data_IF_961120489615
#
_entry.id   IF_961120489615
#
_cell.length_a   1.000
_cell.length_b   1.000
_cell.length_c   1.000
_cell.angle_alpha   90.00
_cell.angle_beta   90.00
_cell.angle_gamma   90.00
#
_symmetry.space_group_name_H-M   'P 1'
#
loop_
_entity.id
_entity.type
_entity.pdbx_description
1 polymer ?
#
# COMPACT_ATOMS: atom_id res chain seq x y z
N UNK A 1 -2.93 -6.43 8.59
CA UNK A 1 -2.92 -6.49 6.76
C UNK A 1 -3.79 -6.85 6.16
N UNK A 2 -3.84 -8.40 6.58
CA UNK A 2 -4.76 -9.33 5.56
C UNK A 2 -6.14 -8.57 5.70
N UNK A 3 -6.46 -7.88 6.52
CA UNK A 3 -7.81 -7.18 6.86
C UNK A 3 -8.16 -5.91 6.62
N UNK A 4 -7.40 -5.24 5.81
CA UNK A 4 -7.09 -3.95 5.19
C UNK A 4 -7.07 -3.55 3.84
N UNK A 5 -6.96 -4.39 3.15
CA UNK A 5 -7.32 -4.52 1.62
C UNK A 5 -8.67 -5.51 1.41
N UNK A 6 -9.77 -5.24 2.51
CA UNK A 6 -10.88 -5.87 2.21
C UNK A 6 -11.96 -4.81 1.80
N UNK A 7 -11.84 -4.10 1.60
CA UNK A 7 -12.47 -2.09 1.48
C UNK A 7 -12.43 -1.61 2.58
N UNK A 8 -12.60 -2.02 3.86
CA UNK A 8 -12.68 -1.43 4.89
C UNK A 8 -11.47 -0.27 5.28
N UNK A 9 -10.50 -0.16 4.84
CA UNK A 9 -9.29 0.49 5.13
C UNK A 9 -9.46 1.53 3.72
N UNK A 10 -9.83 2.49 3.67
CA UNK A 10 -9.65 3.62 2.35
C UNK A 10 -9.09 4.16 1.79
N UNK A 11 -7.88 4.51 2.82
CA UNK A 11 -6.76 5.65 2.40
C UNK A 11 -5.44 4.50 3.21
N UNK A 12 -4.31 4.72 2.70
CA UNK A 12 -3.10 4.64 3.06
C UNK A 12 -2.64 5.43 3.82
N UNK A 13 -2.15 6.07 4.74
CA UNK A 13 -1.83 6.88 5.56
C UNK A 13 -0.08 6.43 5.50
N UNK A 14 0.73 7.56 5.46
CA UNK A 14 2.07 7.65 5.62
C UNK A 14 2.79 8.95 5.81
N UNK A 15 3.86 8.54 6.85
CA UNK A 15 4.64 9.86 7.31
C UNK A 15 5.23 10.27 6.11
N UNK A 16 5.46 9.64 5.03
CA UNK A 16 6.28 10.82 4.12
C UNK A 16 5.44 10.41 2.86
N UNK A 17 5.93 11.03 1.82
CA UNK A 17 4.82 11.29 0.54
C UNK A 17 5.34 10.52 -0.53
N UNK A 18 4.43 9.66 -1.16
CA UNK A 18 4.98 8.86 -1.94
C UNK A 18 4.86 9.67 -3.35
N UNK A 19 5.93 9.34 -4.34
CA UNK A 19 5.94 10.35 -5.53
C UNK A 19 4.28 9.93 -6.00
N UNK A 20 4.28 11.22 -6.88
CA UNK A 20 2.39 11.14 -7.58
C UNK A 20 2.61 10.37 -8.87
N UNK A 21 4.07 9.48 -9.22
CA UNK A 21 3.62 8.75 -10.39
C UNK A 21 3.70 7.03 -10.11
N UNK A 22 3.41 7.33 -9.01
CA UNK A 22 3.33 5.99 -8.25
C UNK A 22 1.71 5.56 -8.12
N UNK A 23 1.38 4.71 -8.71
CA UNK A 23 0.27 4.08 -8.76
C UNK A 23 -0.39 3.26 -7.83
N UNK A 24 0.99 2.16 -7.29
CA UNK A 24 0.47 0.82 -6.77
C UNK A 24 1.42 1.04 -5.35
N UNK A 25 1.01 0.30 -4.70
CA UNK A 25 1.09 0.02 -3.31
C UNK A 25 1.54 -1.77 -2.83
N UNK A 26 2.72 -1.96 -3.06
CA UNK A 26 2.98 -3.48 -2.92
C UNK A 26 3.05 -3.39 -1.47
N UNK A 27 2.50 -4.80 -0.88
CA UNK A 27 2.33 -4.69 0.59
C UNK A 27 3.66 -5.85 1.07
N UNK A 28 4.40 -5.21 1.29
CA UNK A 28 4.73 -6.80 2.22
C UNK A 28 4.99 -7.09 3.84
N UNK A 29 4.74 -8.63 3.64
CA UNK A 29 4.26 -9.35 4.94
C UNK A 29 5.46 -9.48 5.93
N UNK A 30 5.71 -9.21 6.97
CA UNK A 30 7.08 -9.76 7.12
C UNK A 30 6.96 -10.92 8.12
N UNK A 31 7.31 -11.32 9.52
CA UNK A 31 7.15 -12.44 10.13
C UNK A 31 6.12 -13.48 9.92
N UNK A 32 6.71 -14.85 9.96
CA UNK A 32 5.76 -15.93 9.00
C UNK A 32 5.48 -16.29 7.61
N UNK A 33 5.26 -15.03 6.82
CA UNK A 33 5.00 -15.36 5.58
C UNK A 33 6.30 -14.68 4.43
N UNK A 34 7.30 -13.57 5.20
CA UNK A 34 8.15 -12.84 4.19
C UNK A 34 7.89 -12.54 3.03
N UNK A 35 6.71 -12.14 2.36
CA UNK A 35 6.02 -12.20 0.92
C UNK A 35 5.72 -11.38 0.94
N UNK A 36 5.45 -10.94 -0.77
CA UNK A 36 4.62 -9.36 -0.88
C UNK A 36 3.27 -10.40 -1.67
N UNK A 37 1.91 -10.44 -0.82
CA UNK A 37 0.48 -10.75 -1.29
C UNK A 37 -0.50 -9.77 -1.45
N UNK A 38 -0.54 -8.87 -1.29
CA UNK A 38 -1.13 -7.76 -1.45
C UNK A 38 -1.21 -6.58 -2.26
N UNK A 39 -1.63 -5.87 -3.36
CA UNK A 39 -1.26 -4.97 -3.91
C UNK A 39 -2.39 -3.84 -4.01
N UNK A 40 -2.51 -2.59 -3.84
CA UNK A 40 -3.33 -1.75 -3.75
C UNK A 40 -3.05 -1.02 -4.62
N UNK A 41 -4.22 -0.45 -5.44
CA UNK A 41 -3.77 1.12 -6.53
C UNK A 41 -4.41 1.95 -5.91
N UNK A 42 -3.69 3.12 -5.92
CA UNK A 42 -4.22 4.39 -5.08
C UNK A 42 -3.61 5.58 -5.65
N UNK A 43 -4.69 6.73 -5.50
CA UNK A 43 -4.65 7.89 -5.85
C UNK A 43 -3.38 8.56 -5.58
N UNK A 44 -2.90 10.22 -5.96
CA UNK A 44 -1.89 10.60 -4.86
C UNK A 44 -2.21 11.21 -4.00
N UNK A 45 -1.36 11.44 -3.29
CA UNK A 45 -1.77 11.84 -1.43
C UNK A 45 -2.85 13.08 -1.64
N UNK A 46 -3.52 12.92 -0.58
CA UNK A 46 -4.35 14.06 0.21
C UNK A 46 -3.53 14.43 1.34
N UNK A 47 -3.95 15.98 1.92
CA UNK A 47 -3.21 16.18 3.26
C UNK A 47 -3.96 16.59 4.21
N UNK A 48 -3.87 16.42 5.63
CA UNK A 48 -4.89 17.33 6.42
C UNK A 48 -4.67 18.75 6.60
N UNK A 49 -4.61 19.25 5.65
CA UNK A 49 -4.42 20.89 5.56
C UNK A 49 -5.98 20.79 5.18
N UNK A 50 -6.19 22.56 5.97
CA UNK A 50 -7.46 23.05 5.69
C UNK A 50 -7.70 23.09 4.34
N UNK A 51 -8.75 22.39 3.73
CA UNK A 51 -8.95 22.51 2.40
C UNK A 51 -8.98 20.94 1.95
N UNK A 52 -8.07 20.22 2.14
CA UNK A 52 -7.46 19.09 1.94
C UNK A 52 -7.88 17.47 2.60
N UNK A 53 -8.75 18.04 3.73
CA UNK A 53 -9.37 16.87 4.49
C UNK A 53 -9.87 15.91 3.41
N UNK A 54 -9.95 14.16 3.99
CA UNK A 54 -11.02 13.22 3.68
C UNK A 54 -12.29 13.44 3.06
N UNK A 55 -12.92 13.81 2.45
CA UNK A 55 -13.77 13.76 2.01
C UNK A 55 -15.15 12.54 2.31
N UNK A 56 -14.26 11.18 2.32
CA UNK A 56 -14.89 10.00 3.32
C UNK A 56 -14.52 9.99 4.44
N UNK A 57 -15.76 9.99 5.27
CA UNK A 57 -15.06 9.29 6.64
C UNK A 57 -15.23 7.80 7.56
N UNK A 58 -16.27 7.57 6.35
CA UNK A 58 -16.76 6.37 6.77
C UNK A 58 -15.37 4.70 6.40
N UNK A 59 -13.97 5.17 5.89
CA UNK A 59 -13.20 4.83 6.09
C UNK A 59 -12.33 4.35 7.33
N UNK A 60 -12.11 3.00 7.45
CA UNK A 60 -10.96 2.94 8.84
C UNK A 60 -10.11 4.25 9.46
N UNK A 61 -10.23 4.60 10.54
CA UNK A 61 -9.30 5.42 10.55
C UNK A 61 -9.17 6.75 10.14
N UNK A 62 -10.27 7.61 9.10
CA UNK A 62 -10.22 8.58 8.35
C UNK A 62 -10.50 9.87 9.15
N UNK A 63 -11.49 9.39 10.00
CA UNK A 63 -11.74 9.94 11.44
C UNK A 63 -11.18 10.63 11.83
N UNK A 64 -10.26 10.00 12.48
CA UNK A 64 -9.24 10.50 13.58
C UNK A 64 -7.90 10.81 12.81
N UNK A 65 -8.11 10.36 11.69
CA UNK A 65 -6.79 11.43 10.59
C UNK A 65 -7.12 12.44 10.61
N UNK A 66 -8.37 12.96 9.93
CA UNK A 66 -8.82 14.56 10.00
C UNK A 66 -8.92 15.21 11.34
N UNK A 67 -8.78 14.70 12.38
CA UNK A 67 -9.14 15.26 14.16
C UNK A 67 -7.59 15.26 14.43
N UNK A 68 -6.66 15.25 13.65
CA UNK A 68 -5.49 15.02 14.35
C UNK A 68 -5.62 14.54 15.72
N UNK A 69 -5.99 13.30 15.44
CA UNK A 69 -5.58 12.55 16.58
C UNK A 69 -4.47 12.29 17.03
N UNK A 70 -3.37 12.12 18.09
CA UNK A 70 -1.99 11.60 18.55
C UNK A 70 -1.93 10.45 17.84
N UNK A 71 -2.22 9.50 17.54
CA UNK A 71 -1.83 8.21 16.87
C UNK A 71 -2.08 8.55 15.29
N UNK A 72 -1.95 9.33 14.78
CA UNK A 72 -2.26 9.79 13.66
C UNK A 72 -0.79 11.27 13.29
N UNK A 73 -0.07 11.20 14.55
CA UNK A 73 0.79 12.37 14.46
C UNK A 73 1.88 12.11 13.43
N UNK A 74 2.49 12.91 12.75
CA UNK A 74 3.41 12.88 11.43
C UNK A 74 3.22 11.92 10.51
N UNK A 75 1.91 11.80 10.53
CA UNK A 75 1.11 10.86 9.30
C UNK A 75 0.56 11.90 8.60
N UNK A 76 1.37 12.66 8.18
CA UNK A 76 0.47 13.68 6.66
C UNK A 76 0.34 13.35 5.48
N UNK A 77 0.33 12.53 5.13
CA UNK A 77 0.06 11.79 3.58
C UNK A 77 -1.43 10.84 3.79
N UNK A 78 -2.33 10.87 3.15
CA UNK A 78 -3.40 9.78 3.20
C UNK A 78 -3.67 9.68 1.51
N UNK A 79 -3.37 8.64 1.12
CA UNK A 79 -3.12 7.87 -0.39
C UNK A 79 -4.75 7.27 -0.50
N UNK A 80 -5.46 7.60 -1.31
CA UNK A 80 -7.10 7.11 -1.22
C UNK A 80 -6.93 5.59 -2.11
N UNK A 81 -7.09 4.57 -1.51
CA UNK A 81 -7.40 3.58 -2.30
C UNK A 81 -8.40 3.16 -3.40
N UNK A 82 -8.20 2.94 -4.33
CA UNK A 82 -9.17 2.50 -5.36
C UNK A 82 -9.34 1.24 -5.70
N UNK A 83 -8.64 0.43 -5.28
CA UNK A 83 -8.57 -1.16 -6.06
C UNK A 83 -7.40 -1.78 -5.41
N UNK A 84 -8.06 -3.24 -4.59
CA UNK A 84 -7.32 -3.91 -3.91
C UNK A 84 -7.17 -5.10 -4.73
N UNK A 85 -5.63 -5.88 -4.74
CA UNK A 85 -5.76 -7.29 -5.11
C UNK A 85 -5.00 -8.48 -4.42
N UNK A 86 -5.63 -9.54 -4.13
CA UNK A 86 -4.36 -10.45 -4.09
C UNK A 86 -3.79 -11.33 -5.01
N UNK A 87 -2.47 -11.54 -4.92
CA UNK A 87 -1.63 -11.99 -5.91
C UNK A 87 -2.17 -13.52 -5.41
N UNK A 88 -2.21 -14.47 -6.74
CA UNK A 88 -2.55 -16.00 -6.41
C UNK A 88 -1.28 -16.47 -5.97
N UNK A 89 -0.21 -16.41 -6.35
CA UNK A 89 0.88 -16.64 -6.16
C UNK A 89 1.60 -15.29 -5.70
N UNK A 90 2.27 -15.65 -3.99
CA UNK A 90 2.70 -14.57 -3.02
C UNK A 90 4.33 -14.66 -3.81
N UNK A 91 4.67 -13.04 -3.89
CA UNK A 91 6.05 -12.94 -4.04
C UNK A 91 6.97 -13.35 -2.32
N UNK A 92 7.25 -14.63 -2.39
CA UNK A 92 8.46 -14.75 -1.42
C UNK A 92 9.93 -14.17 -1.41
N UNK A 93 10.59 -14.00 0.16
CA UNK A 93 11.78 -13.32 -0.13
C UNK A 93 13.07 -13.75 -0.66
N UNK A 94 12.64 -15.52 -1.05
CA UNK A 94 13.63 -15.76 -1.74
C UNK A 94 13.44 -16.09 -3.51
N UNK A 95 11.96 -15.79 -3.91
CA UNK A 95 11.59 -15.22 -5.28
C UNK A 95 12.35 -14.00 -5.24
N UNK A 96 12.09 -12.66 -4.56
CA UNK A 96 12.72 -11.66 -4.86
C UNK A 96 14.13 -11.12 -4.28
N UNK A 97 14.74 -12.14 -3.88
CA UNK A 97 16.01 -12.47 -3.96
C UNK A 97 16.66 -13.08 -5.03
N UNK A 98 16.28 -14.11 -5.82
CA UNK A 98 16.62 -15.00 -6.27
C UNK A 98 16.37 -13.92 -7.99
N UNK A 99 15.48 -14.09 -8.06
CA UNK A 99 14.82 -13.88 -9.50
C UNK A 99 14.91 -11.75 -9.79
N UNK A 100 14.64 -11.28 -8.82
CA UNK A 100 14.49 -9.26 -9.25
C UNK A 100 15.47 -9.12 -8.20
N UNK A 101 16.81 -9.56 -8.35
CA UNK A 101 18.03 -8.75 -7.22
C UNK A 101 17.90 -7.85 -6.06
N UNK A 102 17.00 -8.47 -5.30
CA UNK A 102 15.94 -7.75 -3.70
C UNK A 102 16.81 -8.54 -2.40
N UNK A 103 18.27 -7.64 -2.58
CA UNK A 103 18.69 -8.81 -1.53
C UNK A 103 18.22 -8.64 -0.01
N UNK A 104 17.41 -7.82 0.39
CA UNK A 104 16.88 -7.74 1.17
C UNK A 104 15.08 -7.53 1.86
N UNK A 105 14.96 -7.15 2.60
CA UNK A 105 13.34 -7.54 3.00
C UNK A 105 13.17 -5.80 3.08
N UNK A 106 11.86 -5.47 2.35
CA UNK A 106 11.69 -3.96 2.29
C UNK A 106 11.65 -3.50 3.36
N UNK A 107 12.24 -2.50 4.09
CA UNK A 107 12.47 -1.51 5.28
C UNK A 107 11.99 -0.45 5.22
N UNK A 108 10.87 0.03 5.25
CA UNK A 108 10.06 1.35 4.99
C UNK A 108 9.52 1.33 3.49
N UNK A 109 9.75 2.52 2.67
CA UNK A 109 9.53 2.67 1.05
C UNK A 109 10.61 1.88 0.15
N UNK A 110 10.19 0.65 -0.73
CA UNK A 110 11.10 0.81 -2.11
C UNK A 110 10.43 0.78 -2.90
N UNK A 111 11.25 1.08 -3.93
CA UNK A 111 10.68 1.12 -5.16
C UNK A 111 10.36 -0.58 -5.90
N UNK A 112 9.78 -0.95 -6.49
CA UNK A 112 9.93 -2.39 -7.20
C UNK A 112 10.25 -2.58 -8.39
N UNK A 113 11.15 -2.95 -8.43
CA UNK A 113 12.19 -3.08 -9.99
C UNK A 113 11.63 -3.01 -10.75
N UNK A 114 11.73 -2.78 -11.70
CA UNK A 114 11.02 -2.91 -13.21
C UNK A 114 10.73 -4.51 -13.95
N UNK A 115 11.22 -5.98 -13.58
CA UNK A 115 11.71 -6.87 -13.95
C UNK A 115 10.59 -7.53 -13.35
N UNK A 116 9.91 -7.36 -11.99
CA UNK A 116 8.82 -7.58 -11.40
C UNK A 116 7.75 -6.95 -12.11
N UNK A 117 7.66 -5.76 -12.76
CA UNK A 117 6.60 -5.01 -13.07
C UNK A 117 5.74 -5.26 -14.81
N UNK A 118 7.52 -6.42 -15.31
CA UNK A 118 6.88 -7.00 -16.38
C UNK A 118 6.40 -8.35 -16.54
N UNK A 119 7.39 -8.97 -15.58
CA UNK A 119 6.54 -10.58 -14.79
C UNK A 119 5.04 -10.59 -14.37
N UNK A 120 4.68 -9.35 -13.97
CA UNK A 120 3.24 -9.38 -13.25
C UNK A 120 2.46 -8.72 -14.14
N UNK A 121 1.74 -9.77 -15.11
CA UNK A 121 0.73 -9.74 -15.37
C UNK A 121 -0.24 -9.75 -14.81
N UNK A 122 -1.45 -8.97 -14.85
CA UNK A 122 -2.80 -8.70 -13.58
C UNK A 122 -3.65 -10.28 -13.60
N UNK A 123 -3.60 -10.93 -14.36
CA UNK A 123 -3.76 -12.78 -14.55
C UNK A 123 -3.67 -13.41 -13.13
N UNK A 124 -2.39 -13.09 -12.80
CA UNK A 124 -2.28 -13.90 -11.35
C UNK A 124 -2.61 -13.09 -10.50
N UNK A 125 -3.79 -12.62 -10.39
CA UNK A 125 -3.97 -11.55 -9.04
C UNK A 125 -5.29 -11.58 -9.38
N UNK A 126 -6.01 -11.89 -7.81
CA UNK A 126 -7.52 -11.87 -7.68
C UNK A 126 -8.01 -10.35 -7.16
N UNK A 127 -8.53 -9.58 -8.23
CA UNK A 127 -9.46 -8.45 -7.67
C UNK A 127 -10.09 -8.86 -6.15
N UNK A 128 -10.02 -7.90 -5.08
CA UNK A 128 -10.00 -7.67 -3.84
C UNK A 128 -12.08 -7.03 -3.91
N UNK A 129 -12.98 -7.82 -3.42
CA UNK A 129 -14.17 -7.34 -3.15
C UNK A 129 -14.37 -5.61 -2.67
#
# INVERSE_FOLDING_TARGET
MQQRVTGEKTHEFRKYLINSSVKRIWFYRTALHSSIKYICEILPAQTRNVGDALPEENGIDNKEYNEHHKDWDEYDYAHKITSGYRLDEPLTLDKLQSMYEMTFAPQGLVYVPSSILEDFRWINATKLP
#
